data_IF_849467309082
#
_entry.id   IF_849467309082
#
_cell.length_a   1.000
_cell.length_b   1.000
_cell.length_c   1.000
_cell.angle_alpha   90.00
_cell.angle_beta   90.00
_cell.angle_gamma   90.00
#
_symmetry.space_group_name_H-M   'P 1'
#
loop_
_entity.id
_entity.type
_entity.pdbx_description
1 polymer ?
#
# COMPACT_ATOMS: atom_id res chain seq x y z
N UNK A 1 -25.73 1.04 -5.21
CA UNK A 1 -25.65 -0.28 -4.53
C UNK A 1 -24.17 -0.47 -4.66
N UNK A 2 -23.83 -0.68 -6.12
CA UNK A 2 -22.65 -0.76 -6.46
C UNK A 2 -21.42 -0.16 -6.45
N UNK A 3 -21.64 1.18 -5.55
CA UNK A 3 -20.08 2.00 -5.39
C UNK A 3 -20.15 1.66 -3.80
N UNK A 4 -21.22 1.48 -3.00
CA UNK A 4 -20.53 1.24 -1.37
C UNK A 4 -19.93 -0.30 -1.59
N UNK A 5 -20.18 -0.80 -1.97
CA UNK A 5 -19.42 -2.35 -2.03
C UNK A 5 -18.31 -2.07 -2.79
N UNK A 6 -17.71 -1.02 -4.30
CA UNK A 6 -16.50 -0.83 -4.36
C UNK A 6 -15.69 -0.13 -3.36
N UNK A 7 -16.05 0.92 -2.91
CA UNK A 7 -15.29 1.62 -1.82
C UNK A 7 -15.00 0.75 -0.70
N UNK A 8 -16.52 -0.21 -0.02
CA UNK A 8 -15.36 -0.94 0.70
C UNK A 8 -14.46 -2.44 0.48
N UNK A 9 -14.62 -2.80 -0.91
CA UNK A 9 -13.67 -3.75 -1.32
C UNK A 9 -12.09 -2.98 -1.69
N UNK A 10 -12.31 -1.64 -2.08
CA UNK A 10 -10.80 -0.49 -2.17
C UNK A 10 -10.41 -0.38 -0.51
N UNK A 11 -11.19 -0.02 0.35
CA UNK A 11 -10.56 0.23 1.69
C UNK A 11 -10.13 -0.88 1.99
N UNK A 12 -10.65 -2.26 1.93
CA UNK A 12 -9.64 -3.59 2.53
C UNK A 12 -8.80 -3.75 1.98
N UNK A 13 -8.23 -3.22 0.75
CA UNK A 13 -7.00 -3.51 -0.58
C UNK A 13 -5.98 -2.35 0.37
N UNK A 14 -6.70 -0.87 0.64
CA UNK A 14 -5.78 -0.36 1.17
C UNK A 14 -5.12 -0.75 2.47
N UNK A 15 -5.90 -1.41 3.35
CA UNK A 15 -5.72 -1.73 4.73
C UNK A 15 -4.83 -2.66 4.54
N UNK A 16 -4.71 -3.62 3.43
CA UNK A 16 -3.95 -4.94 3.71
C UNK A 16 -2.57 -4.18 2.53
N UNK A 17 -2.78 -2.99 1.75
CA UNK A 17 -0.93 -2.70 1.63
C UNK A 17 -0.36 -1.98 2.39
N UNK A 18 -1.42 -0.95 3.13
CA UNK A 18 -0.74 -0.63 4.73
C UNK A 18 0.25 -1.68 5.63
N UNK A 19 -0.48 -2.63 5.71
CA UNK A 19 0.30 -3.94 6.68
C UNK A 19 1.24 -4.11 5.86
N UNK A 20 1.26 -4.15 4.56
CA UNK A 20 2.68 -4.94 3.62
C UNK A 20 3.87 -3.38 3.99
N UNK A 21 3.51 -2.50 3.83
CA UNK A 21 4.54 -1.34 4.21
C UNK A 21 5.11 -1.38 5.32
N UNK A 22 4.13 -1.46 6.56
CA UNK A 22 4.71 -1.84 7.92
C UNK A 22 5.70 -2.21 7.82
N UNK A 23 5.34 -4.00 7.18
CA UNK A 23 6.04 -5.25 8.09
C UNK A 23 7.44 -5.02 6.71
N UNK A 24 7.37 -4.84 5.62
CA UNK A 24 8.52 -4.34 5.07
C UNK A 24 9.65 -2.86 5.11
N UNK A 25 8.58 -2.11 6.61
CA UNK A 25 9.67 -1.23 7.04
C UNK A 25 10.23 -1.51 8.48
N UNK A 26 9.26 -2.51 8.71
CA UNK A 26 10.09 -2.90 9.92
C UNK A 26 11.38 -4.24 9.70
N UNK A 27 11.27 -4.87 8.43
CA UNK A 27 11.98 -5.74 7.58
C UNK A 27 13.62 -4.65 7.42
N UNK A 28 12.99 -3.83 6.92
CA UNK A 28 14.31 -2.76 5.94
C UNK A 28 15.08 -2.52 7.56
N UNK A 29 14.06 -1.88 8.52
CA UNK A 29 15.11 -1.93 9.97
C UNK A 29 16.06 -2.85 10.15
N UNK A 30 15.57 -3.92 10.43
CA UNK A 30 15.93 -5.09 11.13
C UNK A 30 17.16 -5.63 10.08
N UNK A 31 17.02 -5.22 8.76
CA UNK A 31 18.20 -5.97 8.13
C UNK A 31 19.16 -5.16 7.33
N UNK A 32 19.17 -3.68 8.20
CA UNK A 32 19.88 -2.83 7.44
C UNK A 32 21.65 -2.59 7.70
N UNK A 33 22.33 -3.17 6.97
CA UNK A 33 23.78 -3.87 6.92
C UNK A 33 24.29 -5.06 6.25
N UNK A 34 23.01 -5.73 5.41
CA UNK A 34 22.96 -6.95 4.17
C UNK A 34 22.95 -6.38 3.17
N UNK A 35 23.33 -6.53 2.23
CA UNK A 35 23.03 -5.55 0.73
C UNK A 35 21.58 -5.83 0.19
N UNK A 36 21.04 -6.59 0.63
CA UNK A 36 19.84 -5.99 0.43
C UNK A 36 18.33 -4.77 0.87
N UNK A 37 18.76 -3.95 1.01
CA UNK A 37 18.26 -2.56 1.40
C UNK A 37 17.72 -1.96 0.04
N UNK A 38 18.95 -2.14 -0.97
CA UNK A 38 17.86 -1.96 -2.16
C UNK A 38 16.68 -2.30 -2.59
N UNK A 39 16.36 -4.02 -2.21
CA UNK A 39 15.46 -4.48 -2.89
C UNK A 39 13.80 -4.57 -2.03
N UNK A 40 14.61 -3.83 -0.55
CA UNK A 40 13.79 -3.86 0.32
C UNK A 40 13.21 -2.47 -0.07
N UNK A 41 14.05 -1.51 -0.11
CA UNK A 41 13.75 0.05 -0.64
C UNK A 41 12.56 0.57 -1.87
N UNK A 42 13.00 -0.58 -3.34
CA UNK A 42 12.54 -1.17 -4.31
C UNK A 42 10.93 -1.52 -4.05
N UNK A 43 10.47 -2.64 -3.08
CA UNK A 43 9.59 -3.18 -2.96
C UNK A 43 8.38 -2.13 -2.06
N UNK A 44 9.11 -1.11 -0.78
CA UNK A 44 8.47 -0.45 -0.11
C UNK A 44 8.11 0.52 -1.29
N UNK A 45 8.76 1.18 -2.47
CA UNK A 45 8.55 2.19 -3.22
C UNK A 45 7.30 1.62 -3.94
N UNK A 46 7.12 0.57 -4.66
CA UNK A 46 5.71 -0.12 -5.27
C UNK A 46 4.97 -0.16 -3.99
N UNK A 47 5.04 -0.45 -3.54
CA UNK A 47 3.82 -0.79 -2.42
C UNK A 47 3.28 0.74 -2.41
N UNK A 48 3.97 2.11 -1.86
CA UNK A 48 3.37 3.04 -1.64
C UNK A 48 2.76 3.50 -3.36
N UNK A 49 3.57 3.54 -4.45
CA UNK A 49 2.75 3.75 -4.95
C UNK A 49 1.54 3.30 -5.69
N UNK A 50 1.17 1.78 -5.03
CA UNK A 50 0.01 1.28 -5.34
C UNK A 50 -0.89 1.51 -4.07
N UNK A 51 -1.05 1.99 -2.91
CA UNK A 51 -1.62 2.62 -1.75
C UNK A 51 -2.14 3.65 -2.31
N UNK A 52 -1.08 4.44 -3.36
CA UNK A 52 -1.66 6.13 -3.60
C UNK A 52 -2.80 5.96 -4.67
N UNK A 53 -2.41 5.19 -5.43
CA UNK A 53 -3.34 4.81 -6.73
C UNK A 53 -5.13 4.24 -6.39
N UNK A 54 -4.87 2.72 -5.34
CA UNK A 54 -6.01 3.09 -4.82
C UNK A 54 -6.30 3.63 -3.65
N UNK A 55 -6.18 4.80 -3.44
CA UNK A 55 -6.46 6.15 -2.44
C UNK A 55 -6.96 6.88 -3.58
N UNK A 56 -6.73 7.12 -4.47
CA UNK A 56 -7.32 8.45 -5.51
C UNK A 56 -8.50 7.69 -6.36
N UNK A 57 -8.16 6.15 -6.75
CA UNK A 57 -9.46 5.52 -7.17
C UNK A 57 -10.99 5.27 -6.22
N UNK A 58 -10.39 5.37 -4.74
CA UNK A 58 -11.84 5.16 -3.92
C UNK A 58 -12.33 6.76 -3.47
N UNK A 59 -10.93 7.89 -3.04
CA UNK A 59 -11.37 9.43 -3.08
C UNK A 59 -12.47 9.70 -4.46
N UNK A 60 -12.25 9.38 -5.80
CA UNK A 60 -12.85 9.45 -6.91
C UNK A 60 -14.64 8.32 -7.21
N UNK A 61 -13.95 7.40 -6.32
CA UNK A 61 -16.05 6.95 -6.33
C UNK A 61 -16.47 7.64 -5.12
N UNK A 62 -16.33 8.38 -3.80
CA UNK A 62 -16.42 9.19 -3.27
C UNK A 62 -16.49 10.22 -3.53
N UNK A 63 -16.56 10.79 -4.61
CA UNK A 63 -16.72 12.41 -5.19
C UNK A 63 -18.23 12.16 -6.21
N UNK A 64 -18.02 11.34 -7.01
CA UNK A 64 -19.09 10.75 -7.96
C UNK A 64 -20.63 10.04 -7.37
#
# INVERSE_FOLDING_TARGET
MTDKSEIAALEQQIADVRANLIELTEQAAAFSGAGDEDLGAKRIAQQQAELDRLTAKRDALQKG
#
